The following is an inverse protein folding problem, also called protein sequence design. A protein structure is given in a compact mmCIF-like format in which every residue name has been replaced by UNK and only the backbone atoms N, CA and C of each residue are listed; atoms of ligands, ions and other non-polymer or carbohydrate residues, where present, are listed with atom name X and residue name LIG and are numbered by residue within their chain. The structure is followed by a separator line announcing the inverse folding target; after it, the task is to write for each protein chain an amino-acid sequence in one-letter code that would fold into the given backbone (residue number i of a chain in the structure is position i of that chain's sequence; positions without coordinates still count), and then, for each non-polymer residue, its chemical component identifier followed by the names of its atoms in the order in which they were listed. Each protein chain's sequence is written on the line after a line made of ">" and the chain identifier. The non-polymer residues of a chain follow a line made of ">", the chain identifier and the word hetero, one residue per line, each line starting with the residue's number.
data_IF_190205450344
#
_entry.id   IF_190205450344
#
_cell.length_a   1.000
_cell.length_b   1.000
_cell.length_c   1.000
_cell.angle_alpha   90.00
_cell.angle_beta   90.00
_cell.angle_gamma   90.00
#
_symmetry.space_group_name_H-M   'P 1'
#
loop_
_entity.id
_entity.type
_entity.pdbx_description
1 polymer ?
#
# COMPACT_ATOMS: atom_id res chain seq x y z
N UNK A 1 5.75 8.11 -4.03
CA UNK A 1 5.10 9.26 -3.81
C UNK A 1 3.89 8.69 -4.49
N UNK A 2 3.57 8.44 -5.75
CA UNK A 2 2.44 7.59 -6.35
C UNK A 2 1.23 6.44 -5.18
N UNK A 3 2.12 5.76 -4.46
CA UNK A 3 1.35 4.84 -3.69
C UNK A 3 0.85 5.82 -2.72
N UNK A 4 1.30 6.31 -1.80
CA UNK A 4 1.05 7.21 -0.76
C UNK A 4 -0.10 7.63 -1.32
N UNK A 5 -0.51 8.88 -2.10
CA UNK A 5 -1.22 9.73 -3.10
C UNK A 5 -2.86 8.52 -3.08
N UNK A 6 -2.63 6.97 -3.50
CA UNK A 6 -3.58 6.13 -3.99
C UNK A 6 -3.83 5.73 -2.44
N UNK A 7 -3.44 5.61 -1.33
CA UNK A 7 -4.10 5.59 0.01
C UNK A 7 -4.25 6.50 0.63
N UNK A 8 -3.71 7.64 0.42
CA UNK A 8 -4.59 8.86 1.02
C UNK A 8 -5.84 9.33 0.29
N UNK A 9 -5.77 8.97 -0.57
CA UNK A 9 -6.89 9.00 -1.65
C UNK A 9 -8.19 7.51 -1.56
N UNK A 10 -8.15 6.58 -0.52
CA UNK A 10 -8.86 5.44 -0.24
C UNK A 10 -9.09 4.97 -1.68
N UNK A 11 -7.95 4.93 -2.68
CA UNK A 11 -8.31 4.24 -3.65
C UNK A 11 -7.70 2.61 -3.97
N UNK A 12 -8.13 1.94 -3.45
CA UNK A 12 -7.64 0.13 -3.43
C UNK A 12 -7.13 -0.01 -5.15
N UNK A 13 -7.60 -0.04 -5.65
CA UNK A 13 -7.29 -0.06 -7.62
C UNK A 13 -6.13 0.47 -7.17
N UNK A 14 -5.91 1.63 -7.02
CA UNK A 14 -4.42 2.63 -6.98
C UNK A 14 -3.42 1.95 -6.16
N UNK A 15 -4.33 1.59 -5.24
CA UNK A 15 -2.86 1.06 -4.25
C UNK A 15 -1.89 -0.03 -4.89
N UNK A 16 -3.21 -1.34 -5.60
CA UNK A 16 -3.04 -2.56 -6.43
C UNK A 16 -1.80 -2.13 -7.45
N UNK A 17 -2.46 -0.99 -8.35
CA UNK A 17 -1.92 -0.65 -9.74
C UNK A 17 -0.17 -0.07 -8.73
N UNK A 18 -0.18 0.42 -7.86
CA UNK A 18 1.18 1.08 -7.74
C UNK A 18 2.00 0.49 -6.87
N UNK A 19 1.38 -0.74 -6.20
CA UNK A 19 2.21 -1.74 -5.57
C UNK A 19 3.48 -2.79 -6.76
N UNK A 20 2.46 -3.12 -7.56
CA UNK A 20 3.00 -4.06 -8.92
C UNK A 20 3.42 -3.05 -9.62
N UNK A 21 3.69 -2.13 -9.94
CA UNK A 21 5.15 -1.16 -10.37
C UNK A 21 6.33 -1.04 -9.67
N UNK A 22 5.86 -0.86 -8.21
CA UNK A 22 6.48 -0.96 -7.23
C UNK A 22 8.02 -1.89 -6.88
N UNK A 23 7.29 -3.37 -7.12
CA UNK A 23 7.61 -4.44 -7.45
C UNK A 23 8.66 -4.81 -8.24
N UNK A 24 7.73 -4.41 -9.94
CA UNK A 24 8.50 -4.42 -11.13
C UNK A 24 10.01 -3.65 -10.93
N UNK A 25 9.83 -2.73 -10.06
CA UNK A 25 11.02 -1.49 -10.10
C UNK A 25 11.82 -1.84 -8.95
N UNK A 26 11.64 -3.62 -8.44
CA UNK A 26 13.01 -3.79 -7.56
C UNK A 26 12.42 -3.72 -6.07
N UNK A 27 11.61 -2.52 -5.90
CA UNK A 27 11.55 -2.16 -4.33
C UNK A 27 10.92 -3.09 -3.43
N UNK A 28 11.69 -3.79 -2.30
CA UNK A 28 11.46 -4.78 -1.85
C UNK A 28 10.17 -4.70 -0.60
N UNK A 29 9.24 -5.50 -0.61
CA UNK A 29 7.87 -5.70 0.15
C UNK A 29 7.83 -4.77 1.47
N UNK A 30 8.64 -5.10 2.00
CA UNK A 30 8.49 -4.59 3.31
C UNK A 30 8.85 -2.96 3.34
N UNK A 31 9.81 -2.23 1.88
CA UNK A 31 9.35 -0.68 2.06
C UNK A 31 8.08 -0.59 1.53
N UNK A 32 7.11 -1.33 0.69
CA UNK A 32 5.93 -1.03 0.32
C UNK A 32 4.86 -0.72 1.09
N UNK A 33 5.21 -1.91 2.39
CA UNK A 33 4.49 -1.68 3.15
C UNK A 33 4.58 -0.92 4.38
N UNK A 34 5.36 -0.40 4.57
CA UNK A 34 5.90 0.69 5.02
C UNK A 34 4.98 1.80 4.78
N UNK A 35 4.87 2.22 3.86
CA UNK A 35 4.23 3.42 3.05
C UNK A 35 2.80 3.67 3.93
N UNK A 36 1.81 2.47 3.73
CA UNK A 36 0.65 1.96 4.98
C UNK A 36 1.16 2.48 6.72
N UNK A 37 2.20 1.80 6.81
CA UNK A 37 2.63 1.97 8.04
C UNK A 37 3.03 3.92 8.51
N UNK A 38 3.70 4.26 7.70
CA UNK A 38 3.79 5.53 7.76
C UNK A 38 2.37 6.49 7.79
N UNK A 39 1.68 5.86 7.09
CA UNK A 39 -0.06 6.59 6.85
C UNK A 39 -0.39 6.78 8.10
N UNK A 40 -0.33 6.09 9.37
CA UNK A 40 -1.02 5.98 10.38
C UNK A 40 -1.01 7.54 11.15
N UNK A 41 0.24 8.24 10.97
CA UNK A 41 0.28 9.29 12.05
C UNK A 41 -0.70 10.70 11.23
N UNK A 42 -1.18 10.21 9.58
CA UNK A 42 -1.96 11.52 9.01
C UNK A 42 -3.42 10.77 8.68
N UNK A 43 -3.42 9.65 8.75
CA UNK A 43 -4.65 9.03 8.04
C UNK A 43 -5.77 8.02 9.42
N UNK A 44 -5.02 8.01 10.27
CA UNK A 44 -5.32 7.38 11.22
C UNK A 44 -5.35 5.95 11.10
N UNK A 45 -5.49 4.89 12.22
CA UNK A 45 -4.93 3.55 12.09
C UNK A 45 -6.10 2.82 11.11
N UNK A 46 -7.67 3.44 11.30
CA UNK A 46 -8.25 2.43 10.10
C UNK A 46 -8.11 2.47 8.72
N UNK A 47 -8.11 3.48 7.92
CA UNK A 47 -7.31 3.83 6.81
C UNK A 47 -6.05 3.20 6.41
N UNK A 48 -4.93 3.44 7.47
CA UNK A 48 -3.80 2.74 7.78
C UNK A 48 -3.69 1.14 7.17
N UNK A 49 -4.46 0.99 7.83
CA UNK A 49 -4.60 -1.16 8.43
C UNK A 49 -5.29 -1.42 6.74
N UNK A 50 -6.36 -0.43 6.45
CA UNK A 50 -7.21 -0.74 4.95
C UNK A 50 -6.03 -0.81 3.94
N UNK A 51 -5.15 0.71 3.59
CA UNK A 51 -3.60 0.13 2.48
C UNK A 51 -3.01 -0.97 3.08
N UNK A 52 -2.80 -0.99 4.11
CA UNK A 52 -1.87 -2.50 4.51
C UNK A 52 -2.47 -3.93 3.71
N UNK A 53 -3.81 -3.98 4.04
CA UNK A 53 -4.60 -5.07 3.63
C UNK A 53 -4.20 -5.02 2.28
N UNK A 54 -4.76 -4.31 1.62
CA UNK A 54 -4.42 -3.59 0.03
C UNK A 54 -3.17 -4.16 -0.37
N UNK A 55 -2.17 -3.31 0.15
CA UNK A 55 -0.29 -3.76 -0.03
C UNK A 55 -0.32 -5.47 0.11
N UNK A 56 -0.97 -5.84 0.87
CA UNK A 56 -0.52 -7.25 1.31
C UNK A 56 -0.93 -8.33 0.11
N UNK A 57 -2.53 -8.10 -0.56
CA UNK A 57 -2.70 -8.68 -1.68
C UNK A 57 -1.61 -8.83 -2.70
N UNK A 58 -1.22 -7.43 -3.08
CA UNK A 58 -0.17 -7.62 -3.89
C UNK A 58 0.94 -8.39 -3.38
N UNK A 59 2.05 -7.93 -2.57
CA UNK A 59 3.26 -8.22 -2.42
C UNK A 59 3.35 -9.45 -1.39
N UNK A 60 2.34 -10.18 -0.21
CA UNK A 60 2.22 -11.39 0.28
C UNK A 60 1.07 -12.58 -1.06
N UNK A 61 0.92 -11.94 -1.77
CA UNK A 61 0.07 -13.07 -2.37
C UNK A 61 -1.34 -13.59 -1.81
N UNK A 62 -1.85 -13.32 -0.85
CA UNK A 62 -2.71 -13.44 -0.06
C UNK A 62 -4.01 -12.78 -0.66
N UNK A 63 -5.14 -13.92 -1.89
CA UNK A 63 -5.74 -13.49 -1.59
C UNK A 63 -6.92 -13.54 -0.63
N UNK A 64 -7.88 -12.57 -0.35
CA UNK A 64 -8.51 -12.19 0.78
C UNK A 64 -9.80 -12.85 0.08
#
# INVERSE_FOLDING_TARGET
>A
MKLALAIGAASEGGVHSHCRRALSEGIPPEAIQQVAILAIGTLGFPQAVAALTWIDDIVSGKKG
#
